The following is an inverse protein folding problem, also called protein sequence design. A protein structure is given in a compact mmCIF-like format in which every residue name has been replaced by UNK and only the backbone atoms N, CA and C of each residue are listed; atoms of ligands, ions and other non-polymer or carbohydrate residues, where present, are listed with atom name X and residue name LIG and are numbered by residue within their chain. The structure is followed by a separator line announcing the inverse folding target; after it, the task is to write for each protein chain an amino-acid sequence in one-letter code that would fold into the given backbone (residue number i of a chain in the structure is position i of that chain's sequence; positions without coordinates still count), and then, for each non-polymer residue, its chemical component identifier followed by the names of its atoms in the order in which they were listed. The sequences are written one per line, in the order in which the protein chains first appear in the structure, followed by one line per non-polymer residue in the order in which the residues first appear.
data_IF_881798114921
#
_entry.id   IF_881798114921
#
_cell.length_a   1.000
_cell.length_b   1.000
_cell.length_c   1.000
_cell.angle_alpha   90.00
_cell.angle_beta   90.00
_cell.angle_gamma   90.00
#
_symmetry.space_group_name_H-M   'P 1'
#
loop_
_entity.id
_entity.type
_entity.pdbx_description
1 polymer ?
#
# COMPACT_ATOMS: atom_id res chain seq x y z
N UNK A 1 6.88 -15.25 -17.18
CA UNK A 1 6.35 -13.72 -17.70
C UNK A 1 7.29 -12.95 -16.61
N UNK A 2 7.26 -11.68 -17.03
CA UNK A 2 7.64 -10.93 -16.85
C UNK A 2 6.78 -9.32 -16.24
N UNK A 3 6.68 -9.33 -14.65
CA UNK A 3 6.07 -8.34 -14.25
C UNK A 3 5.89 -6.86 -14.97
N UNK A 4 5.17 -6.11 -14.48
CA UNK A 4 5.30 -5.09 -14.79
C UNK A 4 6.49 -3.85 -13.86
N UNK A 5 6.21 -3.95 -12.72
CA UNK A 5 7.74 -3.82 -11.76
C UNK A 5 8.80 -4.03 -11.87
N UNK A 6 8.55 -5.29 -12.85
CA UNK A 6 10.47 -5.97 -12.76
C UNK A 6 11.35 -5.06 -14.05
N UNK A 7 10.43 -4.38 -14.66
CA UNK A 7 11.41 -3.48 -15.69
C UNK A 7 11.99 -1.72 -14.76
N UNK A 8 13.61 -2.42 -14.95
CA UNK A 8 14.41 -1.63 -14.47
C UNK A 8 13.96 0.26 -15.14
N UNK A 9 13.87 0.06 -16.17
CA UNK A 9 13.29 1.48 -16.52
C UNK A 9 11.96 2.12 -16.29
N UNK A 10 11.34 1.21 -15.99
CA UNK A 10 9.53 2.00 -15.86
C UNK A 10 9.82 3.33 -15.01
N UNK A 11 8.81 3.65 -15.21
CA UNK A 11 8.84 4.88 -14.44
C UNK A 11 8.29 4.37 -12.99
N UNK A 12 8.37 4.99 -11.70
CA UNK A 12 7.94 4.92 -10.60
C UNK A 12 7.34 6.33 -9.85
N UNK A 13 6.51 6.44 -9.16
CA UNK A 13 5.73 7.28 -8.77
C UNK A 13 5.19 7.06 -7.24
N UNK A 14 5.41 7.97 -6.41
CA UNK A 14 4.96 7.53 -4.97
C UNK A 14 3.51 7.73 -4.51
N UNK A 15 2.76 6.86 -4.29
CA UNK A 15 1.15 6.45 -3.75
C UNK A 15 1.40 5.73 -2.59
N UNK A 16 0.08 6.74 -1.24
CA UNK A 16 0.24 6.53 -0.25
C UNK A 16 -1.08 5.77 0.10
N UNK A 17 -0.53 4.43 0.87
CA UNK A 17 -1.89 3.45 0.52
C UNK A 17 -2.14 3.34 2.14
N UNK A 18 -3.64 3.38 2.58
CA UNK A 18 -4.39 2.80 3.71
C UNK A 18 -4.46 1.47 3.40
N UNK A 19 -4.02 1.05 4.77
CA UNK A 19 -4.89 -0.69 4.43
C UNK A 19 -5.52 -0.72 6.17
N UNK A 20 -6.77 -1.26 5.78
CA UNK A 20 -7.77 -1.36 7.33
C UNK A 20 -6.90 -2.29 8.06
N UNK A 21 -7.03 -1.43 9.36
CA UNK A 21 -6.21 -2.22 10.46
C UNK A 21 -7.43 -2.89 11.28
N UNK A 22 -7.19 -3.68 12.65
CA UNK A 22 -8.34 -4.04 13.46
C UNK A 22 -8.49 -2.91 14.69
N UNK A 23 -7.26 -2.36 15.23
CA UNK A 23 -7.47 -1.25 16.23
C UNK A 23 -6.67 0.19 15.52
N UNK A 24 -6.35 -0.15 14.14
CA UNK A 24 -5.46 0.92 13.84
C UNK A 24 -5.30 0.69 12.20
N UNK A 25 -5.10 1.63 11.08
CA UNK A 25 -5.02 1.41 10.10
C UNK A 25 -3.32 1.60 9.75
N UNK A 26 -3.42 0.59 8.79
CA UNK A 26 -2.09 0.79 8.44
C UNK A 26 -1.43 1.75 7.33
N UNK A 27 -0.63 3.11 7.27
CA UNK A 27 -0.51 4.00 6.43
C UNK A 27 1.17 3.98 6.21
N UNK A 28 1.04 3.64 4.19
CA UNK A 28 2.88 3.90 4.35
C UNK A 28 2.59 4.65 2.67
N UNK A 29 3.82 4.80 2.56
CA UNK A 29 4.23 5.65 1.28
C UNK A 29 4.75 4.67 0.19
N UNK A 30 4.49 4.19 -1.21
CA UNK A 30 5.12 3.03 -1.83
C UNK A 30 5.94 3.61 -3.20
N UNK A 31 6.40 3.42 -3.50
CA UNK A 31 7.07 3.49 -4.94
C UNK A 31 6.64 2.25 -5.65
N UNK A 32 5.97 3.22 -7.07
CA UNK A 32 5.56 1.68 -7.58
C UNK A 32 4.89 2.37 -8.90
N UNK A 33 5.26 1.65 -10.28
CA UNK A 33 5.12 1.76 -11.43
C UNK A 33 3.66 2.18 -11.43
N UNK A 34 2.34 1.54 -10.85
CA UNK A 34 1.22 2.17 -11.38
C UNK A 34 0.47 1.64 -9.91
N UNK A 35 -0.92 2.15 -9.75
CA UNK A 35 -1.61 2.17 -8.86
C UNK A 35 -1.93 0.44 -8.60
N UNK A 36 -2.59 -0.78 -9.12
CA UNK A 36 -1.94 -1.93 -9.07
C UNK A 36 -0.87 -2.44 -8.10
N UNK A 37 0.23 -1.99 -8.81
CA UNK A 37 1.88 -2.58 -8.49
C UNK A 37 1.57 -1.93 -7.01
N UNK A 38 0.72 -0.34 -6.80
CA UNK A 38 0.98 0.01 -5.31
C UNK A 38 0.88 -1.19 -4.20
N UNK A 39 -0.74 -1.20 -4.66
CA UNK A 39 -1.39 -1.75 -3.93
C UNK A 39 -0.83 -3.54 -3.47
N UNK A 40 -0.19 -4.18 -4.30
CA UNK A 40 0.47 -5.74 -4.40
C UNK A 40 1.43 -4.94 -3.29
N UNK A 41 2.53 -4.56 -3.37
CA UNK A 41 3.49 -3.74 -2.62
C UNK A 41 2.63 -3.66 -1.07
N UNK A 42 1.96 -2.82 -1.51
CA UNK A 42 1.26 -2.54 0.41
C UNK A 42 1.14 -3.62 0.71
N UNK A 43 0.37 -4.43 0.34
CA UNK A 43 -0.11 -5.76 1.02
C UNK A 43 1.43 -6.34 1.72
N UNK A 44 2.14 -6.77 0.72
CA UNK A 44 2.99 -7.54 1.25
C UNK A 44 3.72 -6.97 2.26
N UNK A 45 4.00 -5.52 2.30
CA UNK A 45 4.71 -4.89 3.33
C UNK A 45 4.24 -4.98 4.85
N UNK A 46 2.85 -4.77 4.89
CA UNK A 46 1.56 -4.72 5.56
C UNK A 46 1.94 -5.55 6.57
N UNK A 47 1.55 -7.30 5.64
CA UNK A 47 1.24 -8.38 6.00
C UNK A 47 2.68 -8.71 6.64
N UNK A 48 3.89 -7.92 6.56
CA UNK A 48 5.30 -8.76 6.83
C UNK A 48 5.46 -7.33 7.97
N UNK A 49 5.09 -6.42 8.57
CA UNK A 49 4.66 -5.36 9.52
C UNK A 49 3.99 -6.07 10.87
N UNK A 50 2.90 -6.90 10.01
CA UNK A 50 2.06 -7.46 11.21
C UNK A 50 2.07 -8.90 11.04
N UNK A 51 3.04 -9.10 10.91
CA UNK A 51 3.29 -10.51 10.97
C UNK A 51 2.75 -11.57 10.24
N UNK A 52 1.94 -11.59 9.24
CA UNK A 52 0.60 -12.14 8.93
C UNK A 52 1.32 -13.14 7.60
N UNK A 53 0.62 -14.86 7.88
CA UNK A 53 1.01 -15.35 7.07
C UNK A 53 0.90 -15.09 5.20
N UNK A 54 -0.10 -14.10 5.09
CA UNK A 54 -0.90 -13.80 3.88
C UNK A 54 -1.60 -12.50 3.76
N UNK A 55 -2.05 -12.13 2.28
CA UNK A 55 -2.46 -10.92 1.82
C UNK A 55 -3.70 -10.85 2.27
N UNK A 56 -4.18 -12.33 1.59
CA UNK A 56 -5.76 -11.73 1.03
C UNK A 56 -6.54 -11.61 2.19
N UNK A 57 -6.54 -11.36 3.26
CA UNK A 57 -7.95 -11.00 4.09
C UNK A 57 -7.26 -9.16 4.47
N UNK A 58 -6.10 -8.70 3.53
CA UNK A 58 -6.03 -7.34 3.60
C UNK A 58 -6.88 -6.59 2.82
N UNK A 59 -7.65 -5.29 3.53
CA UNK A 59 -8.64 -4.59 2.83
C UNK A 59 -7.82 -3.25 2.52
N UNK A 60 -7.61 -2.60 1.45
CA UNK A 60 -7.27 -1.57 1.28
C UNK A 60 -8.36 -0.49 1.20
N UNK A 61 -8.07 0.65 1.83
CA UNK A 61 -9.36 1.20 2.13
C UNK A 61 -9.01 2.32 1.13
N UNK A 62 -7.88 3.15 1.19
CA UNK A 62 -7.76 4.01 -0.03
C UNK A 62 -6.28 4.02 -0.75
N UNK A 63 -5.93 4.58 -1.40
CA UNK A 63 -4.76 4.66 -1.90
C UNK A 63 -4.77 6.03 -2.68
N UNK A 64 -4.05 7.26 -2.99
CA UNK A 64 -3.91 8.35 -2.85
C UNK A 64 -2.59 8.39 -3.89
N UNK A 65 -2.51 9.54 -4.35
CA UNK A 65 -1.15 9.91 -5.79
C UNK A 65 -0.40 10.56 -5.09
N UNK A 66 1.23 10.68 -4.43
CA UNK A 66 1.90 10.83 -4.12
C UNK A 66 2.50 10.78 -2.44
N UNK A 67 2.94 11.60 -1.77
CA UNK A 67 3.87 11.10 -0.46
C UNK A 67 2.53 12.25 0.64
N UNK A 68 1.20 11.42 0.69
CA UNK A 68 0.28 12.56 2.02
C UNK A 68 0.26 12.35 3.28
N UNK A 69 0.14 13.12 3.57
CA UNK A 69 0.70 13.03 5.09
C UNK A 69 -1.10 13.33 5.60
N UNK A 70 -1.65 12.38 6.67
CA UNK A 70 -2.96 12.82 7.13
C UNK A 70 -2.37 13.36 8.69
N UNK A 71 -2.90 14.77 8.45
CA UNK A 71 -3.01 14.99 9.58
C UNK A 71 -4.11 15.21 10.84
N UNK A 72 -5.42 14.27 9.73
CA UNK A 72 -6.22 14.08 10.82
C UNK A 72 -7.22 12.94 10.50
N UNK A 73 -6.87 12.03 11.21
CA UNK A 73 -7.78 10.51 10.60
C UNK A 73 -8.58 9.91 11.80
N UNK A 74 -10.22 10.10 10.64
CA UNK A 74 -10.97 9.80 11.78
C UNK A 74 -11.48 8.13 11.19
N UNK A 75 -11.00 7.24 12.35
CA UNK A 75 -11.91 5.71 12.73
C UNK A 75 -12.54 5.57 12.61
N UNK A 76 -13.69 5.43 12.49
CA UNK A 76 -15.15 5.15 13.16
C UNK A 76 -15.62 3.33 13.56
N UNK A 77 -14.21 2.98 13.12
CA UNK A 77 -15.19 1.36 13.29
C UNK A 77 -14.78 0.79 14.50
#
# INVERSE_FOLDING_TARGET
MRKLNDDPDAPRHQYTVCIVGEYTDWVETIWACNVADAIEIARRTCADDWHMAGTSSLEVRFVMAGDVQILEYNDIR
#
